data_IF_079956538857
#
_entry.id   IF_079956538857
#
_cell.length_a   1.000
_cell.length_b   1.000
_cell.length_c   1.000
_cell.angle_alpha   90.00
_cell.angle_beta   90.00
_cell.angle_gamma   90.00
#
_symmetry.space_group_name_H-M   'P 1'
#
loop_
_entity.id
_entity.type
_entity.pdbx_description
1 polymer ?
#
# COMPACT_ATOMS: atom_id res chain seq x y z
N UNK A 1 -8.07 8.69 -14.01
CA UNK A 1 -8.61 9.10 -12.81
C UNK A 1 -10.14 9.21 -12.95
N UNK A 2 -10.93 10.02 -14.13
CA UNK A 2 -11.94 10.05 -13.88
C UNK A 2 -13.28 8.76 -14.54
N UNK A 3 -12.35 8.50 -15.58
CA UNK A 3 -13.21 7.07 -16.08
C UNK A 3 -13.31 6.21 -14.81
N UNK A 4 -12.35 5.88 -14.14
CA UNK A 4 -12.44 5.27 -12.95
C UNK A 4 -13.34 5.30 -11.97
N UNK A 5 -13.39 6.79 -11.89
CA UNK A 5 -14.32 7.33 -10.77
C UNK A 5 -15.76 7.05 -11.23
N UNK A 6 -15.92 7.16 -12.46
CA UNK A 6 -17.53 6.65 -12.99
C UNK A 6 -17.64 5.22 -12.75
N UNK A 7 -16.85 4.44 -13.26
CA UNK A 7 -16.59 3.12 -13.17
C UNK A 7 -17.06 2.16 -11.94
N UNK A 8 -16.58 3.38 -10.67
CA UNK A 8 -16.66 2.76 -9.35
C UNK A 8 -17.65 3.59 -8.46
N UNK A 9 -18.49 4.67 -8.99
CA UNK A 9 -19.41 5.28 -8.96
C UNK A 9 -20.66 4.61 -9.10
N UNK A 10 -20.55 4.30 -10.65
CA UNK A 10 -21.44 3.92 -11.14
C UNK A 10 -22.11 2.05 -11.15
N UNK A 11 -20.70 1.17 -10.75
CA UNK A 11 -21.51 -0.27 -10.04
C UNK A 11 -21.15 -0.54 -9.04
N UNK A 12 -21.37 0.59 -7.59
CA UNK A 12 -21.48 0.09 -6.66
C UNK A 12 -22.30 1.83 -5.91
N UNK A 13 -23.05 1.47 -4.83
CA UNK A 13 -23.03 2.61 -3.61
C UNK A 13 -22.30 2.92 -2.80
N UNK A 14 -22.13 4.37 -2.67
CA UNK A 14 -21.38 5.02 -1.69
C UNK A 14 -20.42 6.16 -2.44
N UNK A 15 -19.21 6.33 -1.49
CA UNK A 15 -18.22 7.33 -2.32
C UNK A 15 -17.36 6.69 -2.77
N UNK A 16 -17.04 7.56 -4.20
CA UNK A 16 -15.41 6.79 -4.92
C UNK A 16 -14.25 6.64 -4.50
N UNK A 17 -13.99 7.63 -3.48
CA UNK A 17 -12.73 7.14 -3.03
C UNK A 17 -12.94 7.05 -1.45
N UNK A 18 -11.67 6.02 -1.15
CA UNK A 18 -11.60 5.55 0.65
C UNK A 18 -10.62 6.81 0.95
N UNK A 19 -10.54 6.79 2.40
CA UNK A 19 -9.54 7.25 3.09
C UNK A 19 -8.84 6.31 4.06
N UNK A 20 -7.85 5.45 3.91
CA UNK A 20 -7.38 4.51 5.11
C UNK A 20 -6.45 5.52 6.25
N UNK A 21 -6.22 4.84 7.50
CA UNK A 21 -5.42 5.95 8.01
C UNK A 21 -4.17 5.07 8.38
N UNK A 22 -2.95 5.54 7.73
CA UNK A 22 -1.94 4.89 8.08
C UNK A 22 -0.93 5.32 8.63
N UNK A 23 0.31 4.92 9.04
CA UNK A 23 1.69 6.13 9.44
C UNK A 23 3.03 5.73 9.02
N UNK A 24 2.50 7.67 8.66
CA UNK A 24 3.53 8.19 7.98
C UNK A 24 4.90 8.51 8.41
N UNK A 25 5.74 9.57 8.12
CA UNK A 25 6.99 9.85 8.52
C UNK A 25 7.10 10.19 10.20
N UNK A 26 7.61 9.83 10.71
CA UNK A 26 8.00 9.58 12.14
C UNK A 26 6.58 8.56 13.10
N UNK A 27 5.94 8.21 12.54
CA UNK A 27 5.17 7.21 13.35
C UNK A 27 3.95 8.25 13.44
N UNK A 28 3.62 9.32 12.64
CA UNK A 28 2.55 10.22 12.40
C UNK A 28 1.24 9.91 11.62
N UNK A 29 0.05 9.74 12.14
CA UNK A 29 -0.90 9.25 11.27
C UNK A 29 -1.49 10.27 10.10
N UNK A 30 -1.53 9.50 8.86
CA UNK A 30 -1.56 9.96 7.64
C UNK A 30 -3.14 9.35 7.22
N UNK A 31 -3.45 10.27 6.15
CA UNK A 31 -4.91 9.58 5.32
C UNK A 31 -4.67 9.37 4.16
N UNK A 32 -4.59 7.99 3.69
CA UNK A 32 -4.26 7.46 2.28
C UNK A 32 -5.91 7.53 0.98
N UNK A 33 -5.44 8.15 0.28
CA UNK A 33 -6.37 8.25 -0.56
C UNK A 33 -6.01 6.62 -1.62
N UNK A 34 -7.46 6.29 -1.80
CA UNK A 34 -7.59 5.15 -2.99
C UNK A 34 -8.80 5.46 -3.37
N UNK A 35 -8.99 4.44 -4.43
CA UNK A 35 -10.54 4.28 -5.30
C UNK A 35 -10.99 3.37 -4.32
N UNK A 36 -12.67 3.11 -4.13
CA UNK A 36 -12.91 2.80 -3.58
C UNK A 36 -13.05 0.93 -4.09
N UNK A 37 -12.70 -0.19 -3.98
CA UNK A 37 -12.84 -1.21 -4.05
C UNK A 37 -13.31 -2.45 -3.17
N UNK A 38 -14.10 -2.13 -2.22
CA UNK A 38 -14.67 -2.75 -1.61
C UNK A 38 -15.99 -2.39 -1.04
N UNK A 39 -16.93 -2.83 -0.92
CA UNK A 39 -18.62 -2.45 -0.43
C UNK A 39 -18.18 -1.86 1.02
N UNK A 40 -17.76 -2.77 1.83
CA UNK A 40 -17.53 -2.72 3.43
C UNK A 40 -15.76 -2.03 3.59
N UNK A 41 -16.01 -0.96 4.33
CA UNK A 41 -14.67 -0.05 4.70
C UNK A 41 -14.11 -0.12 6.16
N UNK A 42 -13.42 -0.23 6.11
CA UNK A 42 -13.04 -0.41 7.85
C UNK A 42 -12.03 0.69 7.84
N UNK A 43 -12.15 1.38 9.23
CA UNK A 43 -11.05 2.23 9.48
C UNK A 43 -10.85 2.54 11.26
N UNK A 44 -11.48 0.99 11.79
CA UNK A 44 -11.39 0.82 12.87
C UNK A 44 -10.40 0.56 13.97
N UNK A 45 -10.01 0.15 14.76
CA UNK A 45 -9.10 -0.90 15.40
C UNK A 45 -8.71 -2.34 14.98
N UNK A 46 -10.14 -2.82 14.33
CA UNK A 46 -9.57 -3.82 13.85
C UNK A 46 -9.82 -3.69 12.63
N UNK A 47 -9.06 -3.80 11.20
CA UNK A 47 -8.88 -4.08 9.90
C UNK A 47 -8.32 -5.79 9.82
N UNK A 48 -9.74 -6.17 9.13
CA UNK A 48 -9.47 -7.28 8.59
C UNK A 48 -8.51 -7.11 6.99
N UNK A 49 -7.15 -7.83 7.36
CA UNK A 49 -6.63 -7.97 5.58
C UNK A 49 -7.55 -8.32 4.36
N UNK A 50 -7.48 -7.71 3.37
CA UNK A 50 -8.15 -8.16 2.34
C UNK A 50 -7.31 -9.36 1.82
N UNK A 51 -8.20 -10.80 1.25
CA UNK A 51 -7.96 -12.18 1.26
C UNK A 51 -8.48 -12.17 -0.16
N UNK A 52 -7.59 -13.24 -0.82
CA UNK A 52 -7.83 -13.44 -2.20
C UNK A 52 -9.18 -13.98 -2.30
N UNK A 53 -10.04 -13.72 -2.99
CA UNK A 53 -11.66 -14.14 -3.01
C UNK A 53 -12.34 -13.53 -2.10
N UNK A 54 -12.14 -12.29 -1.59
CA UNK A 54 -13.05 -11.70 -0.57
C UNK A 54 -14.23 -11.33 -1.14
N UNK A 55 -15.50 -11.57 -0.95
CA UNK A 55 -16.84 -11.20 -0.90
C UNK A 55 -17.07 -10.09 -0.89
N UNK A 56 -16.04 -8.96 -0.21
CA UNK A 56 -16.49 -7.88 -0.26
C UNK A 56 -15.95 -7.14 -1.14
N UNK A 57 -15.09 -7.42 -2.04
CA UNK A 57 -14.76 -6.92 -3.26
C UNK A 57 -15.55 -6.69 -4.71
N UNK A 58 -15.78 -5.14 -4.72
CA UNK A 58 -17.03 -5.15 -6.50
C UNK A 58 -15.93 -6.06 -7.28
N UNK A 59 -16.43 -5.98 -8.39
CA UNK A 59 -16.31 -6.64 -9.58
C UNK A 59 -14.93 -5.84 -9.85
N UNK A 60 -15.72 -4.58 -10.26
CA UNK A 60 -14.72 -3.30 -10.72
C UNK A 60 -13.75 -2.95 -9.89
N UNK A 61 -13.49 -3.19 -8.88
CA UNK A 61 -12.39 -3.38 -7.32
C UNK A 61 -11.59 -4.53 -7.54
N UNK A 62 -12.27 -5.82 -7.77
CA UNK A 62 -11.23 -6.54 -8.55
C UNK A 62 -10.07 -6.44 -9.72
N UNK A 63 -11.25 -5.79 -10.48
CA UNK A 63 -9.87 -4.93 -11.75
C UNK A 63 -8.86 -4.27 -11.33
N UNK A 64 -9.15 -3.14 -10.37
CA UNK A 64 -8.78 -2.04 -9.74
C UNK A 64 -7.29 -2.63 -8.89
N UNK A 65 -8.26 -3.32 -8.40
CA UNK A 65 -6.93 -4.23 -7.44
C UNK A 65 -5.56 -4.85 -8.21
N UNK A 66 -6.34 -5.32 -8.69
CA UNK A 66 -5.26 -6.44 -9.96
C UNK A 66 -4.47 -5.57 -10.69
N UNK A 67 -4.69 -4.59 -11.03
CA UNK A 67 -3.96 -3.91 -11.97
C UNK A 67 -3.11 -2.91 -11.18
N UNK A 68 -3.23 -2.46 -9.37
CA UNK A 68 -3.14 -1.80 -8.53
C UNK A 68 -3.55 -0.16 -8.74
N UNK A 69 -4.55 0.01 -10.24
CA UNK A 69 -5.31 1.40 -10.25
C UNK A 69 -6.00 1.78 -9.29
N UNK A 70 -6.78 1.29 -8.19
CA UNK A 70 -6.98 1.39 -6.99
C UNK A 70 -6.03 2.59 -5.94
N UNK A 71 -5.08 2.40 -6.16
CA UNK A 71 -3.78 3.23 -5.46
C UNK A 71 -3.53 4.58 -6.21
N UNK A 72 -3.90 5.11 -7.33
CA UNK A 72 -3.95 6.26 -8.40
C UNK A 72 -4.05 6.97 -7.55
N UNK A 73 -5.05 6.97 -6.63
CA UNK A 73 -5.22 8.50 -5.89
C UNK A 73 -4.23 8.85 -4.82
N UNK A 74 -3.09 7.94 -4.61
CA UNK A 74 -1.93 8.15 -3.64
C UNK A 74 -1.16 9.21 -4.39
N UNK A 75 -1.43 9.83 -5.27
CA UNK A 75 -0.17 10.93 -6.28
C UNK A 75 -0.97 11.70 -5.87
N UNK A 76 -1.53 12.04 -5.03
CA UNK A 76 -2.51 12.75 -3.94
C UNK A 76 -1.65 13.09 -2.86
N UNK A 77 -1.92 12.17 -2.18
CA UNK A 77 -0.72 12.17 -1.02
C UNK A 77 0.96 12.34 -1.52
N UNK A 78 1.33 11.88 -2.14
CA UNK A 78 2.81 12.67 -2.85
C UNK A 78 2.79 14.16 -3.14
N UNK A 79 1.72 14.69 -3.88
CA UNK A 79 1.16 16.41 -4.17
C UNK A 79 1.70 17.04 -2.96
N UNK A 80 1.09 16.23 -1.80
CA UNK A 80 0.43 16.63 -0.22
C UNK A 80 1.79 16.80 0.46
N UNK A 81 2.70 16.28 -0.01
CA UNK A 81 3.74 16.20 0.80
C UNK A 81 3.72 14.97 1.77
N UNK A 82 2.79 14.26 2.22
CA UNK A 82 2.25 13.56 3.42
C UNK A 82 3.30 11.39 2.80
N UNK A 83 3.68 11.46 1.38
CA UNK A 83 3.96 10.33 0.94
C UNK A 83 4.98 10.35 -0.21
N UNK A 84 5.64 9.65 -0.54
CA UNK A 84 6.31 9.79 -1.68
C UNK A 84 6.34 8.76 -2.84
N UNK A 85 6.64 8.93 -4.04
CA UNK A 85 6.74 7.87 -4.66
C UNK A 85 7.04 6.21 -4.43
N UNK A 86 8.29 6.51 -3.86
CA UNK A 86 9.46 5.53 -3.62
C UNK A 86 9.35 5.70 -2.20
N UNK A 87 9.30 4.11 -1.52
CA UNK A 87 9.63 4.15 0.22
C UNK A 87 8.83 2.97 0.38
N UNK A 88 9.21 2.92 1.96
CA UNK A 88 8.15 1.62 2.80
C UNK A 88 7.39 2.25 2.50
N UNK A 89 6.48 0.79 2.30
CA UNK A 89 4.77 0.37 1.99
C UNK A 89 4.22 0.71 3.19
N UNK A 90 3.03 1.69 3.89
CA UNK A 90 2.61 2.04 4.59
C UNK A 90 1.32 0.90 5.15
N UNK A 91 1.61 0.88 6.40
CA UNK A 91 0.66 -0.36 7.21
C UNK A 91 -0.28 0.42 6.97
N UNK A 92 -1.83 -0.41 7.55
CA UNK A 92 -2.92 -0.13 8.27
C UNK A 92 -1.86 0.19 10.08
N UNK A 93 -2.79 1.01 10.40
CA UNK A 93 -2.24 1.31 12.43
C UNK A 93 -2.33 0.44 12.99
N UNK A 94 -3.71 -0.59 12.65
CA UNK A 94 -3.59 -1.62 13.37
C UNK A 94 -2.75 -3.01 13.43
N UNK A 95 -1.98 -3.04 12.15
CA UNK A 95 -1.16 -4.05 11.93
C UNK A 95 0.16 -3.32 12.64
N UNK A 96 0.69 -2.17 12.46
CA UNK A 96 1.69 -1.68 12.86
C UNK A 96 1.85 -1.64 14.78
N UNK A 97 0.61 -1.46 15.20
CA UNK A 97 0.62 -2.01 16.76
C UNK A 97 0.77 -3.62 17.06
N UNK A 98 0.54 -4.58 15.99
CA UNK A 98 0.56 -5.94 16.42
C UNK A 98 2.06 -6.17 15.71
N UNK A 99 2.63 -5.47 14.90
CA UNK A 99 4.30 -6.01 14.67
C UNK A 99 5.19 -5.63 15.74
N UNK A 100 5.15 -4.07 15.94
CA UNK A 100 5.80 -3.25 16.19
C UNK A 100 6.55 -4.51 17.86
N UNK A 101 6.21 -5.13 18.38
CA UNK A 101 6.52 -5.83 19.49
C UNK A 101 7.02 -7.39 19.05
N UNK A 102 6.99 -7.78 17.74
CA UNK A 102 7.59 -8.79 17.10
C UNK A 102 8.30 -8.95 16.52
N UNK A 103 8.89 -7.59 16.17
CA UNK A 103 10.13 -7.39 15.24
C UNK A 103 10.94 -6.51 15.03
N UNK A 104 12.29 -7.06 15.40
CA UNK A 104 12.90 -5.66 15.88
C UNK A 104 13.33 -4.49 14.86
N UNK A 105 13.56 -3.31 15.22
CA UNK A 105 13.69 -2.78 14.29
C UNK A 105 12.37 -2.22 13.59
N UNK A 106 11.22 -2.65 13.70
CA UNK A 106 9.82 -2.33 13.12
C UNK A 106 9.46 -1.14 12.73
N UNK A 107 9.54 -0.56 13.47
CA UNK A 107 9.67 1.32 13.49
C UNK A 107 10.63 1.94 12.76
N UNK A 108 11.30 1.48 12.34
CA UNK A 108 12.75 2.50 11.71
C UNK A 108 12.23 2.52 10.26
N UNK A 109 11.34 1.93 9.87
CA UNK A 109 10.69 2.22 8.36
C UNK A 109 9.64 3.60 8.22
N UNK A 110 9.73 3.69 9.45
CA UNK A 110 8.95 5.30 9.69
C UNK A 110 9.74 6.38 9.44
N UNK A 111 11.31 6.14 9.64
CA UNK A 111 12.14 6.96 9.28
C UNK A 111 12.09 8.17 8.04
N UNK A 112 11.38 7.74 7.12
CA UNK A 112 11.43 8.33 5.60
C UNK A 112 9.78 8.11 5.19
N UNK A 113 9.06 8.84 4.33
CA UNK A 113 8.22 9.21 3.95
C UNK A 113 7.68 7.37 3.50
N UNK A 114 6.76 7.20 3.74
CA UNK A 114 6.15 5.79 2.87
C UNK A 114 5.52 6.14 1.71
N UNK A 115 5.92 5.18 0.81
CA UNK A 115 6.08 5.33 -0.69
C UNK A 115 4.40 4.47 -1.26
N UNK A 116 4.44 4.72 -2.66
CA UNK A 116 3.59 3.84 -3.51
C UNK A 116 3.51 2.71 -3.84
N UNK A 117 5.17 2.35 -4.12
CA UNK A 117 6.35 1.66 -4.47
C UNK A 117 7.22 1.95 -3.78
N UNK A 118 8.23 0.58 -3.89
CA UNK A 118 9.26 0.41 -2.93
C UNK A 118 9.91 -0.67 -3.12
N UNK A 119 11.29 -1.19 -2.77
CA UNK A 119 12.20 -2.11 -2.88
C UNK A 119 11.62 -3.48 -2.49
N UNK A 120 10.81 -3.55 -0.86
CA UNK A 120 10.19 -4.74 -0.85
C UNK A 120 9.32 -5.52 -1.62
N UNK A 121 8.49 -4.22 -2.39
CA UNK A 121 7.34 -4.55 -3.13
C UNK A 121 7.96 -5.10 -4.34
N UNK A 122 9.16 -4.84 -5.17
CA UNK A 122 9.67 -5.23 -6.49
C UNK A 122 10.72 -6.79 -5.94
N UNK A 123 10.79 -6.87 -4.49
CA UNK A 123 11.63 -8.08 -4.57
C UNK A 123 10.29 -9.07 -3.99
N UNK A 124 8.86 -9.05 -4.00
CA UNK A 124 7.88 -9.62 -4.10
C UNK A 124 6.96 -9.95 -2.96
N UNK A 125 7.41 -8.69 -2.42
CA UNK A 125 6.70 -8.65 -0.71
C UNK A 125 5.40 -7.54 -0.83
N UNK A 126 5.10 -7.65 -2.19
CA UNK A 126 3.98 -7.09 -2.52
C UNK A 126 2.62 -7.43 -1.93
N UNK A 127 2.09 -8.38 -1.80
CA UNK A 127 0.76 -9.07 -1.30
C UNK A 127 0.44 -9.40 0.18
N UNK A 128 -0.15 -10.09 0.41
CA UNK A 128 -0.72 -10.42 1.83
C UNK A 128 0.57 -10.76 2.98
N UNK A 129 0.75 -10.30 3.81
CA UNK A 129 1.64 -10.28 4.75
C UNK A 129 1.12 -11.66 5.86
N UNK A 130 0.39 -12.57 5.58
CA UNK A 130 -0.55 -13.51 6.32
C UNK A 130 0.51 -14.15 7.22
N UNK A 131 2.01 -14.10 7.80
CA UNK A 131 3.08 -15.05 8.48
C UNK A 131 4.51 -14.00 8.67
N UNK A 132 4.62 -14.08 10.19
CA UNK A 132 5.52 -13.41 10.43
C UNK A 132 6.88 -12.78 9.67
N UNK A 133 7.12 -14.26 9.11
CA UNK A 133 8.16 -14.33 8.03
C UNK A 133 8.24 -13.56 7.05
N UNK A 134 6.79 -13.35 5.96
CA UNK A 134 6.69 -12.77 5.16
C UNK A 134 6.55 -10.63 5.34
N UNK A 135 6.66 -10.88 6.81
CA UNK A 135 5.94 -9.29 7.67
C UNK A 135 7.88 -9.04 7.65
N UNK A 136 8.63 -10.01 8.09
CA UNK A 136 10.25 -9.52 8.48
C UNK A 136 11.23 -9.50 7.13
N UNK A 137 10.36 -10.26 5.85
CA UNK A 137 11.50 -10.18 4.65
C UNK A 137 10.97 -8.72 4.40
N UNK A 138 9.91 -8.62 4.39
CA UNK A 138 9.34 -7.03 3.70
C UNK A 138 9.65 -5.58 4.64
N UNK A 139 10.20 -6.00 6.01
CA UNK A 139 10.89 -4.54 6.89
C UNK A 139 12.39 -5.19 6.86
N UNK A 140 13.06 -6.05 6.23
CA UNK A 140 14.21 -6.60 5.98
C UNK A 140 14.77 -5.80 4.86
N UNK A 141 13.68 -5.45 3.67
CA UNK A 141 14.17 -4.53 2.13
C UNK A 141 14.06 -3.48 2.61
N UNK A 142 12.83 -3.07 3.57
CA UNK A 142 12.55 -1.39 3.58
C UNK A 142 13.73 -0.89 4.46
N UNK A 143 14.38 -1.48 5.63
CA UNK A 143 15.52 -1.10 6.01
C UNK A 143 16.80 -1.18 4.94
N UNK A 144 17.21 -1.97 4.14
CA UNK A 144 17.84 -2.04 3.16
C UNK A 144 17.68 -1.34 2.02
N UNK A 145 16.34 -0.65 1.96
CA UNK A 145 16.04 0.98 1.23
C UNK A 145 16.54 2.07 1.83
N UNK A 146 16.37 2.32 2.89
CA UNK A 146 16.61 3.12 4.00
C UNK A 146 18.02 3.58 4.50
N UNK A 147 18.63 2.21 4.46
CA UNK A 147 20.22 2.73 4.18
C UNK A 147 21.17 2.58 3.03
N UNK A 148 20.88 2.35 2.10
CA UNK A 148 21.80 2.54 0.77
C UNK A 148 20.83 3.42 0.12
N UNK A 149 19.87 4.07 0.08
CA UNK A 149 18.99 5.13 -0.44
C UNK A 149 19.97 6.18 -1.49
N UNK A 150 19.25 6.12 -2.38
CA UNK A 150 20.20 6.90 -3.81
C UNK A 150 18.80 7.06 -4.99
N UNK A 151 18.87 8.36 -5.96
CA UNK A 151 17.95 8.79 -6.85
C UNK A 151 17.74 7.39 -7.71
N UNK A 152 19.68 6.62 -8.09
CA UNK A 152 19.24 5.85 -9.01
C UNK A 152 18.34 5.03 -8.13
N UNK A 153 18.56 4.78 -7.09
CA UNK A 153 17.33 3.12 -6.55
C UNK A 153 16.19 3.72 -6.62
N UNK A 154 15.50 4.71 -6.70
CA UNK A 154 14.21 5.03 -7.10
C UNK A 154 13.93 4.85 -7.96
N UNK A 155 14.97 5.52 -8.82
CA UNK A 155 14.56 5.50 -10.68
C UNK A 155 14.25 3.84 -11.17
N UNK A 156 15.41 3.27 -10.29
CA UNK A 156 15.37 1.56 -10.56
C UNK A 156 14.11 0.60 -10.30
N UNK A 157 13.50 0.88 -8.55
CA UNK A 157 12.58 0.76 -8.33
C UNK A 157 11.49 1.30 -9.09
N UNK A 158 11.46 2.16 -9.71
CA UNK A 158 9.98 2.67 -10.42
C UNK A 158 9.98 2.25 -11.73
N UNK A 159 11.21 1.50 -12.52
CA UNK A 159 10.90 0.76 -13.74
C UNK A 159 10.95 -0.66 -13.66
N UNK A 160 11.40 -1.33 -12.31
CA UNK A 160 11.05 -2.51 -11.46
C UNK A 160 9.44 -2.95 -11.73
N UNK A 161 9.32 -1.80 -10.80
CA UNK A 161 7.35 -1.76 -10.25
C UNK A 161 6.73 -1.57 -11.76
N UNK A 162 7.08 -1.01 -13.13
CA UNK A 162 5.82 -1.13 -14.02
C UNK A 162 5.89 -3.48 -14.17
N UNK A 163 6.98 -3.20 -14.56
CA UNK A 163 7.48 -5.13 -14.80
C UNK A 163 6.18 -5.70 -13.85
N UNK A 164 6.44 -5.83 -12.66
CA UNK A 164 5.74 -6.26 -11.68
C UNK A 164 4.14 -6.02 -11.23
N UNK A 165 3.84 -4.55 -12.06
CA UNK A 165 2.66 -4.77 -12.50
C UNK A 165 1.83 -5.07 -13.32
N UNK A 166 2.50 -5.65 -14.63
CA UNK A 166 2.26 -6.21 -15.44
C UNK A 166 2.63 -7.39 -15.34
N UNK A 167 3.11 -8.32 -14.97
CA UNK A 167 3.33 -9.60 -14.33
C UNK A 167 2.43 -10.58 -13.23
N UNK A 168 1.43 -9.01 -12.75
CA UNK A 168 0.36 -9.53 -12.07
C UNK A 168 1.21 -10.26 -11.11
N UNK A 169 2.17 -10.71 -10.72
CA UNK A 169 3.00 -11.11 -8.98
C UNK A 169 2.06 -11.06 -8.12
N UNK A 170 1.81 -11.58 -7.34
CA UNK A 170 1.31 -10.91 -5.63
C UNK A 170 -0.18 -10.44 -5.73
N UNK A 171 -0.91 -10.22 -6.75
CA UNK A 171 -1.84 -9.07 -6.80
C UNK A 171 -3.39 -10.42 -6.84
N UNK A 172 -4.20 -9.60 -6.24
CA UNK A 172 -5.66 -10.00 -5.99
C UNK A 172 -6.46 -9.49 -6.12
#
# INVERSE_FOLDING_TARGET
MLVIAAAVKFTSPGPVFFRQKRYGLDGREIRVWKFRSMRVQENGAEVRQATKGDDRITPVGRVLRKTSLDELPQLLNVIEGTMSLVGPRPHATAHNEQYRSRIDGYMLRHKVKPGITGLAQVRGYRGETDTLDKMQGRVYFDHQYIRNWSIWMDLRILFETISVVFKQENAY
#
